data_IF_473644909506
#
_entry.id   IF_473644909506
#
_cell.length_a   1.000
_cell.length_b   1.000
_cell.length_c   1.000
_cell.angle_alpha   90.00
_cell.angle_beta   90.00
_cell.angle_gamma   90.00
#
_symmetry.space_group_name_H-M   'P 1'
#
loop_
_entity.id
_entity.type
_entity.pdbx_description
1 polymer ?
#
# COMPACT_ATOMS: atom_id res chain seq x y z
N UNK A 1 14.68 31.90 12.60
CA UNK A 1 13.19 31.39 13.28
C UNK A 1 12.69 30.27 12.38
N UNK A 2 12.32 29.01 12.50
CA UNK A 2 12.00 27.70 11.70
C UNK A 2 10.82 28.00 11.11
N UNK A 3 10.77 27.80 9.61
CA UNK A 3 9.40 28.13 9.15
C UNK A 3 8.36 26.77 9.30
N UNK A 4 7.41 26.65 9.99
CA UNK A 4 7.01 25.86 10.54
C UNK A 4 5.21 25.88 9.50
N UNK A 5 5.33 26.32 8.55
CA UNK A 5 3.85 26.56 7.61
C UNK A 5 4.26 25.09 6.83
N UNK A 6 5.75 24.60 6.38
CA UNK A 6 6.00 23.69 5.48
C UNK A 6 6.18 22.75 6.42
N UNK A 7 6.05 21.24 6.08
CA UNK A 7 5.80 20.11 7.02
C UNK A 7 7.25 19.21 6.39
N UNK A 8 8.07 19.18 7.21
CA UNK A 8 9.60 18.28 6.56
C UNK A 8 8.76 17.17 6.09
N UNK A 9 9.19 16.54 4.87
CA UNK A 9 8.84 15.77 4.07
C UNK A 9 10.49 14.32 4.21
N UNK A 10 10.17 12.96 4.18
CA UNK A 10 10.90 11.77 4.37
C UNK A 10 10.38 10.83 3.91
N UNK A 11 11.54 10.35 3.27
CA UNK A 11 11.08 8.46 3.06
C UNK A 11 12.21 7.96 3.67
N UNK A 12 11.90 6.79 4.13
CA UNK A 12 12.89 6.09 5.28
C UNK A 12 13.20 4.70 4.59
N UNK A 13 13.90 4.05 4.55
CA UNK A 13 14.16 2.70 4.48
C UNK A 13 14.15 1.43 5.17
N UNK A 14 13.73 0.57 5.65
CA UNK A 14 14.48 -0.82 6.27
C UNK A 14 14.89 -1.20 4.79
N UNK A 15 16.33 -1.58 5.02
CA UNK A 15 17.27 -2.39 3.61
C UNK A 15 18.06 -0.90 2.78
N UNK A 16 18.63 -1.74 2.04
CA UNK A 16 18.96 -0.57 0.95
C UNK A 16 18.32 -1.04 -0.36
N UNK A 17 17.79 0.52 -0.58
CA UNK A 17 16.91 0.46 -2.05
C UNK A 17 17.69 0.45 -3.09
N UNK A 18 18.94 1.38 -3.04
CA UNK A 18 19.66 1.50 -4.34
C UNK A 18 20.46 0.24 -4.79
N UNK A 19 19.70 -1.05 -4.20
CA UNK A 19 20.86 -2.29 -4.61
C UNK A 19 19.66 -3.42 -4.59
N UNK A 20 18.80 -3.47 -3.65
CA UNK A 20 17.80 -4.23 -3.33
C UNK A 20 16.88 -4.89 -4.76
N UNK A 21 16.43 -6.59 -4.84
CA UNK A 21 15.80 -7.10 -5.73
C UNK A 21 14.34 -6.58 -5.84
N UNK A 22 13.75 -6.09 -4.56
CA UNK A 22 12.52 -5.81 -4.70
C UNK A 22 12.44 -4.42 -3.41
N UNK A 23 11.58 -3.74 -4.23
CA UNK A 23 11.43 -2.63 -2.97
C UNK A 23 10.00 -1.96 -2.85
N UNK A 24 9.47 -2.17 -2.12
CA UNK A 24 7.68 -1.16 -1.44
C UNK A 24 8.04 0.22 -1.03
N UNK A 25 7.19 0.67 -1.47
CA UNK A 25 7.33 1.82 -1.23
C UNK A 25 5.55 2.30 -0.72
N UNK A 26 5.46 2.70 0.10
CA UNK A 26 4.43 2.65 1.74
C UNK A 26 3.52 4.06 1.22
N UNK A 27 2.58 4.92 1.18
CA UNK A 27 2.04 5.74 0.90
C UNK A 27 0.63 6.03 1.77
N UNK A 28 1.23 6.61 3.08
CA UNK A 28 0.03 6.99 4.29
C UNK A 28 -1.18 7.43 4.09
N UNK A 29 -2.35 7.08 4.77
CA UNK A 29 -3.42 8.45 4.22
C UNK A 29 -3.35 9.98 5.28
N UNK A 30 -4.48 10.65 5.56
CA UNK A 30 -4.44 11.63 6.19
C UNK A 30 -3.42 11.53 7.99
N UNK A 31 -3.19 12.49 8.40
CA UNK A 31 -3.02 12.75 9.37
C UNK A 31 -1.11 12.31 9.25
N UNK A 32 -0.58 11.92 8.13
CA UNK A 32 0.55 11.05 8.47
C UNK A 32 1.68 12.06 7.92
N UNK A 33 2.15 12.93 9.33
CA UNK A 33 3.15 13.97 9.22
C UNK A 33 4.17 13.25 10.30
N UNK A 34 5.35 13.85 9.52
CA UNK A 34 6.42 13.27 9.93
C UNK A 34 6.44 13.09 11.79
N UNK A 35 6.43 14.14 12.44
CA UNK A 35 6.15 14.15 13.77
C UNK A 35 5.38 13.05 14.65
N UNK A 36 3.96 12.59 13.58
CA UNK A 36 3.58 11.90 14.08
C UNK A 36 3.62 10.03 13.99
N UNK A 37 4.00 10.04 12.68
CA UNK A 37 3.61 8.75 11.85
C UNK A 37 5.09 7.86 11.81
N UNK A 38 6.59 8.69 12.23
CA UNK A 38 7.98 7.82 11.94
C UNK A 38 7.52 6.13 12.98
N UNK A 39 6.57 6.57 14.03
CA UNK A 39 6.68 5.76 15.34
C UNK A 39 6.42 4.56 15.32
N UNK A 40 4.82 4.46 13.95
CA UNK A 40 4.18 3.39 13.82
C UNK A 40 4.93 2.90 12.28
N UNK A 41 4.77 3.95 10.88
CA UNK A 41 5.37 3.45 10.09
C UNK A 41 6.50 2.61 9.96
N UNK A 42 7.97 3.03 10.38
CA UNK A 42 8.94 2.45 10.53
C UNK A 42 8.90 1.25 11.11
N UNK A 43 8.36 1.22 12.34
CA UNK A 43 7.60 -0.69 12.27
C UNK A 43 6.91 -1.69 11.08
N UNK A 44 5.62 -0.90 10.77
CA UNK A 44 5.16 -1.33 9.83
C UNK A 44 5.78 -1.87 8.52
N UNK A 45 7.04 -0.73 8.18
CA UNK A 45 8.25 -1.19 7.02
C UNK A 45 9.10 -2.02 7.35
N UNK A 46 9.44 -2.13 8.64
CA UNK A 46 10.46 -3.06 9.36
C UNK A 46 9.62 -4.58 9.30
N UNK A 47 8.61 -4.61 10.02
CA UNK A 47 7.62 -5.90 10.15
C UNK A 47 7.43 -6.56 8.46
N UNK A 48 7.01 -5.84 7.44
CA UNK A 48 6.97 -5.97 6.37
C UNK A 48 8.40 -6.52 5.80
N UNK A 49 9.55 -5.83 5.51
CA UNK A 49 10.72 -6.27 5.51
C UNK A 49 11.27 -7.95 5.71
N UNK A 50 10.64 -7.87 7.33
CA UNK A 50 11.30 -9.82 7.83
C UNK A 50 10.32 -10.15 6.99
N UNK A 51 8.94 -10.06 7.23
CA UNK A 51 8.23 -10.91 6.72
C UNK A 51 8.38 -11.70 4.79
N UNK A 52 8.87 -10.19 4.36
CA UNK A 52 9.37 -10.61 2.91
C UNK A 52 10.41 -11.80 2.71
N UNK A 53 10.93 -11.40 4.00
CA UNK A 53 12.52 -12.37 3.64
C UNK A 53 12.08 -13.27 4.01
N UNK A 54 11.16 -13.63 5.06
CA UNK A 54 10.83 -15.02 5.12
C UNK A 54 10.40 -15.78 4.35
N UNK A 55 9.37 -15.05 3.28
CA UNK A 55 8.89 -15.28 2.00
C UNK A 55 9.42 -16.03 1.26
N UNK A 56 10.91 -15.28 0.77
CA UNK A 56 11.28 -15.34 -0.03
C UNK A 56 12.11 -16.46 0.18
N UNK A 57 12.60 -16.97 1.78
CA UNK A 57 13.59 -17.98 2.19
C UNK A 57 12.56 -19.24 1.90
N UNK A 58 11.72 -19.56 2.00
CA UNK A 58 9.98 -20.35 1.95
C UNK A 58 9.74 -20.38 0.81
N UNK A 59 10.09 -19.69 -0.23
CA UNK A 59 9.82 -19.81 -2.09
C UNK A 59 10.71 -20.42 -2.58
N UNK A 60 11.91 -20.54 -2.22
CA UNK A 60 13.17 -20.07 -3.00
C UNK A 60 13.98 -19.73 -3.80
N UNK A 61 13.39 -18.36 -3.14
CA UNK A 61 14.41 -17.33 -3.81
C UNK A 61 15.24 -16.38 -1.99
N UNK A 62 15.58 -16.98 -1.37
CA UNK A 62 16.51 -16.47 0.28
C UNK A 62 17.59 -16.31 -0.81
N UNK A 63 18.26 -16.33 -2.10
CA UNK A 63 19.45 -15.22 -2.15
C UNK A 63 19.02 -13.63 -2.56
N UNK A 64 18.00 -13.66 -2.99
CA UNK A 64 17.22 -12.45 -3.50
C UNK A 64 17.28 -11.43 -2.17
N UNK A 65 17.57 -9.71 -2.30
CA UNK A 65 16.93 -8.74 -1.40
C UNK A 65 16.30 -7.92 -1.73
N UNK A 66 15.73 -7.41 -0.50
CA UNK A 66 14.64 -6.20 -0.37
C UNK A 66 14.60 -5.18 0.06
N UNK A 67 14.11 -4.42 0.06
CA UNK A 67 13.67 -3.26 0.79
C UNK A 67 12.37 -2.30 1.20
N UNK A 68 12.14 -2.10 2.25
CA UNK A 68 10.75 -1.25 2.52
C UNK A 68 10.93 0.07 2.87
N UNK A 69 10.16 0.81 1.79
CA UNK A 69 10.42 2.36 2.17
C UNK A 69 8.78 2.76 3.18
N UNK A 70 9.07 3.51 4.24
CA UNK A 70 7.79 4.35 4.46
C UNK A 70 7.88 5.83 4.07
N UNK A 71 6.80 6.06 3.00
CA UNK A 71 6.92 6.96 2.74
C UNK A 71 5.85 8.47 2.87
N UNK A 72 7.12 9.66 3.55
CA UNK A 72 5.88 10.50 3.78
C UNK A 72 6.34 11.65 2.72
N UNK A 73 6.37 11.63 1.80
CA UNK A 73 6.87 12.80 0.93
C UNK A 73 5.41 13.85 0.18
N UNK A 74 4.38 13.68 1.07
CA UNK A 74 3.43 14.97 1.10
C UNK A 74 2.98 15.95 2.04
N UNK A 75 2.25 16.79 2.20
CA UNK A 75 1.64 17.47 3.16
C UNK A 75 0.11 16.67 3.25
N UNK A 76 0.45 15.64 4.00
CA UNK A 76 -1.25 15.14 4.43
C UNK A 76 -2.29 15.96 4.84
N UNK A 77 -3.49 15.81 4.53
CA UNK A 77 -4.31 16.11 5.27
C UNK A 77 -4.57 16.08 6.55
N UNK A 78 -5.17 17.09 7.61
CA UNK A 78 -5.02 16.82 8.69
C UNK A 78 -6.52 16.04 8.24
N UNK A 79 -6.89 16.08 10.03
CA UNK A 79 -8.58 15.01 10.75
C UNK A 79 -9.56 15.30 9.93
N UNK A 80 -9.66 16.54 9.44
CA UNK A 80 -10.74 17.53 8.95
C UNK A 80 -10.66 16.48 7.52
N UNK A 81 -11.23 15.81 6.95
CA UNK A 81 -11.82 15.24 5.98
C UNK A 81 -11.79 15.96 4.81
N UNK A 82 -12.45 17.05 5.24
CA UNK A 82 -13.19 18.21 3.84
C UNK A 82 -11.87 18.79 3.72
N UNK A 83 -10.54 18.57 4.21
CA UNK A 83 -9.15 18.97 3.75
C UNK A 83 -8.57 17.98 2.99
N UNK A 84 -9.24 16.91 2.80
CA UNK A 84 -8.74 15.61 1.91
C UNK A 84 -9.26 15.97 0.31
N UNK A 85 -8.70 16.64 -0.56
CA UNK A 85 -8.80 17.36 -1.55
C UNK A 85 -8.37 16.55 -2.59
N UNK A 86 -9.43 16.29 -4.11
CA UNK A 86 -8.35 16.02 -5.08
C UNK A 86 -7.56 16.49 -5.22
N UNK A 87 -6.77 18.08 -5.41
CA UNK A 87 -5.87 19.04 -5.76
C UNK A 87 -5.09 18.42 -4.89
N UNK A 88 -4.73 18.29 -3.55
CA UNK A 88 -3.49 18.18 -2.66
C UNK A 88 -3.36 16.88 -3.24
N UNK A 89 -4.45 15.49 -2.89
CA UNK A 89 -3.56 14.38 -3.75
C UNK A 89 -2.89 14.41 -5.28
N UNK A 90 -3.16 15.58 -6.25
CA UNK A 90 -2.75 15.38 -7.26
C UNK A 90 -1.42 16.42 -7.02
N UNK A 91 -1.45 16.90 -5.77
CA UNK A 91 0.22 17.64 -5.63
C UNK A 91 1.31 16.48 -5.41
N UNK A 92 0.66 15.50 -3.96
CA UNK A 92 1.23 14.75 -3.57
C UNK A 92 1.90 13.97 -4.07
N UNK A 93 0.89 13.13 -5.88
CA UNK A 93 1.19 12.34 -6.84
C UNK A 93 2.22 13.32 -7.80
N UNK A 94 2.33 13.97 -7.70
CA UNK A 94 3.48 14.78 -8.62
C UNK A 94 5.25 14.49 -7.75
N UNK A 95 5.14 14.76 -6.36
CA UNK A 95 5.93 14.04 -5.80
C UNK A 95 6.94 12.66 -5.69
N UNK A 96 5.50 12.19 -5.54
CA UNK A 96 5.66 10.50 -5.11
C UNK A 96 6.21 9.70 -6.78
N UNK A 97 5.33 11.04 -8.04
CA UNK A 97 5.95 10.03 -9.16
C UNK A 97 7.60 10.61 -9.50
N UNK A 98 7.79 11.89 -9.01
CA UNK A 98 9.25 12.19 -8.61
C UNK A 98 10.23 10.86 -8.25
N UNK A 99 9.88 10.78 -6.98
CA UNK A 99 10.53 9.87 -6.31
C UNK A 99 10.48 8.27 -6.96
N UNK A 100 9.55 7.95 -7.16
CA UNK A 100 9.54 6.55 -8.36
C UNK A 100 10.10 6.73 -9.28
N UNK A 101 10.65 7.76 -10.06
CA UNK A 101 11.17 7.87 -11.49
C UNK A 101 12.69 8.02 -10.60
N UNK A 102 13.42 8.22 -9.97
CA UNK A 102 14.91 8.44 -9.41
C UNK A 102 15.10 7.02 -8.80
N UNK A 103 13.82 6.47 -7.91
CA UNK A 103 14.49 4.99 -7.84
C UNK A 103 15.04 4.12 -9.12
N UNK A 104 13.52 4.00 -10.24
CA UNK A 104 13.80 3.58 -11.05
C UNK A 104 15.52 3.61 -11.90
N UNK A 105 15.84 5.45 -11.98
CA UNK A 105 16.79 5.58 -12.54
C UNK A 105 18.32 5.04 -11.94
N UNK A 106 18.06 4.67 -10.34
CA UNK A 106 18.82 3.96 -9.41
C UNK A 106 19.05 2.69 -9.30
N UNK A 107 18.18 1.50 -9.94
CA UNK A 107 18.19 0.55 -9.70
C UNK A 107 16.85 0.35 -11.00
N UNK A 108 17.29 -0.31 -12.06
CA UNK A 108 15.96 0.02 -13.41
C UNK A 108 15.92 -1.67 -13.07
N UNK A 109 16.49 -2.82 -12.24
CA UNK A 109 16.03 -4.16 -12.97
C UNK A 109 15.70 -4.51 -11.80
N UNK A 110 15.39 -3.62 -10.57
CA UNK A 110 14.48 -4.50 -9.06
C UNK A 110 12.93 -4.01 -9.32
N UNK A 111 12.02 -4.75 -8.72
CA UNK A 111 10.96 -5.11 -8.72
C UNK A 111 10.54 -3.78 -7.91
N UNK A 112 9.58 -2.50 -8.02
CA UNK A 112 8.61 -1.97 -7.28
C UNK A 112 7.45 -2.35 -7.08
N UNK A 113 7.04 -2.47 -5.60
CA UNK A 113 5.72 -2.65 -5.22
C UNK A 113 4.94 -1.16 -4.19
N UNK A 114 3.99 -0.41 -4.80
CA UNK A 114 3.56 0.31 -4.71
C UNK A 114 2.34 0.32 -3.71
N UNK A 115 2.38 0.80 -2.29
CA UNK A 115 1.14 0.38 -1.10
C UNK A 115 0.57 1.88 -0.78
N UNK A 116 -0.79 1.95 -1.39
CA UNK A 116 -1.15 3.34 -1.38
C UNK A 116 -2.56 2.68 0.18
N UNK A 117 -2.40 3.47 1.28
CA UNK A 117 -3.09 3.22 1.87
C UNK A 117 -4.12 4.19 2.15
N UNK A 118 -5.79 4.62 2.33
CA UNK A 118 -6.35 5.69 3.15
C UNK A 118 -6.41 6.58 2.01
N UNK A 119 -6.16 7.90 2.36
CA UNK A 119 -6.03 8.75 1.39
C UNK A 119 -4.53 8.68 0.44
N UNK A 120 -3.70 8.03 0.97
CA UNK A 120 -2.52 7.26 -0.28
C UNK A 120 -2.73 7.12 -1.16
N UNK A 121 -4.17 5.72 -0.76
CA UNK A 121 -4.30 5.18 -1.85
C UNK A 121 -4.88 5.99 -3.53
N UNK A 122 -5.20 7.17 -2.98
CA UNK A 122 -6.35 8.08 -3.75
C UNK A 122 -5.06 8.56 -4.51
N UNK A 123 -4.18 9.19 -3.67
CA UNK A 123 -2.96 9.88 -4.14
C UNK A 123 -2.12 9.13 -4.85
N UNK A 124 -2.04 7.97 -4.53
CA UNK A 124 -1.06 6.71 -5.75
C UNK A 124 -1.86 6.80 -6.70
N UNK A 125 -3.26 6.59 -6.73
CA UNK A 125 -4.17 6.22 -7.70
C UNK A 125 -3.87 7.56 -8.69
N UNK A 126 -3.61 8.17 -8.33
CA UNK A 126 -3.19 10.04 -9.01
C UNK A 126 -2.33 9.61 -10.02
N UNK A 127 -1.05 9.68 -8.75
CA UNK A 127 0.23 8.77 -9.65
C UNK A 127 0.33 8.36 -10.65
N UNK A 128 -0.11 7.00 -10.36
CA UNK A 128 -0.10 5.93 -11.71
C UNK A 128 -0.56 6.60 -12.77
N UNK A 129 -2.08 6.97 -12.99
CA UNK A 129 -2.52 7.72 -14.12
C UNK A 129 -1.90 8.47 -14.61
N UNK A 130 -1.06 9.59 -13.96
CA UNK A 130 -0.28 10.31 -14.65
C UNK A 130 0.95 9.63 -14.97
N UNK A 131 1.61 8.93 -14.84
CA UNK A 131 2.39 8.02 -15.78
C UNK A 131 3.31 7.37 -14.62
N UNK A 132 3.16 7.30 -13.33
CA UNK A 132 3.68 6.53 -12.52
C UNK A 132 3.68 5.46 -12.53
N UNK A 133 3.17 4.44 -13.19
CA UNK A 133 2.70 3.13 -13.87
C UNK A 133 4.16 2.56 -13.94
N UNK A 134 4.99 3.53 -15.08
CA UNK A 134 6.32 3.43 -15.81
C UNK A 134 7.45 2.75 -14.62
N UNK A 135 7.12 3.21 -13.54
CA UNK A 135 7.73 2.86 -12.50
C UNK A 135 7.42 2.12 -11.27
N UNK A 136 6.66 1.38 -11.71
CA UNK A 136 5.99 0.45 -10.66
C UNK A 136 5.23 -0.71 -11.06
N UNK A 137 6.20 -1.87 -10.56
CA UNK A 137 5.40 -2.72 -10.84
C UNK A 137 4.18 -3.54 -10.50
N UNK A 138 3.70 -3.08 -9.31
CA UNK A 138 2.69 -3.51 -8.58
C UNK A 138 1.99 -2.50 -7.73
N UNK A 139 0.90 -2.62 -7.81
CA UNK A 139 -0.04 -1.51 -6.59
C UNK A 139 -1.01 -2.48 -6.04
N UNK A 140 -0.74 -2.12 -4.83
CA UNK A 140 -2.20 -2.36 -3.63
C UNK A 140 -2.19 -1.08 -2.90
N UNK A 141 -3.52 -1.13 -3.19
CA UNK A 141 -4.64 -0.16 -2.68
C UNK A 141 -5.77 -0.34 -1.62
N UNK A 142 -5.36 0.09 -0.12
CA UNK A 142 -6.33 -0.28 0.56
C UNK A 142 -6.62 0.79 1.70
N UNK A 143 -8.16 0.20 2.37
CA UNK A 143 -8.42 1.21 2.80
C UNK A 143 -9.26 2.49 2.08
N UNK A 144 -8.89 2.26 1.39
CA UNK A 144 -9.15 3.75 -0.09
C UNK A 144 -11.06 3.94 0.40
N UNK A 145 -10.72 5.91 0.12
CA UNK A 145 -12.12 5.96 -0.04
C UNK A 145 -12.69 6.28 -1.37
N UNK A 146 -11.71 5.96 -2.17
CA UNK A 146 -11.59 5.77 -3.86
C UNK A 146 -10.52 6.39 -4.47
N UNK A 147 -10.78 5.83 -6.17
CA UNK A 147 -9.73 6.07 -6.71
C UNK A 147 -9.69 7.52 -8.00
N UNK A 148 -8.60 7.70 -8.30
CA UNK A 148 -8.82 8.76 -9.50
C UNK A 148 -8.89 8.20 -10.78
N UNK A 149 -9.74 6.27 -10.63
CA UNK A 149 -9.57 5.96 -11.59
C UNK A 149 -10.27 4.37 -11.47
N UNK A 150 -11.37 4.34 -12.27
CA UNK A 150 -12.36 2.73 -11.75
C UNK A 150 -11.82 1.43 -12.46
N UNK A 151 -10.62 1.40 -13.29
CA UNK A 151 -9.81 0.45 -13.89
C UNK A 151 -8.60 -0.05 -13.70
N UNK A 152 -8.01 -0.94 -13.41
CA UNK A 152 -6.31 -0.84 -13.74
C UNK A 152 -5.60 -0.33 -14.68
N UNK A 153 -6.53 -0.26 -16.15
CA UNK A 153 -5.96 0.51 -17.34
C UNK A 153 -6.02 2.09 -17.11
N UNK A 154 -7.08 2.29 -16.69
CA UNK A 154 -7.47 3.84 -16.43
C UNK A 154 -6.39 4.57 -15.54
N UNK A 155 -5.40 3.58 -14.62
CA UNK A 155 -4.50 3.94 -13.71
C UNK A 155 -3.17 3.52 -14.50
N UNK A 156 -3.01 3.05 -16.01
CA UNK A 156 -1.84 2.87 -16.64
C UNK A 156 -1.47 1.28 -16.36
N UNK A 157 -1.89 0.32 -15.38
CA UNK A 157 -1.38 -0.86 -15.22
C UNK A 157 -2.42 -2.08 -16.15
N UNK A 158 -1.50 -3.41 -16.01
CA UNK A 158 -2.29 -4.32 -16.34
C UNK A 158 -3.41 -4.81 -14.65
N UNK A 159 -4.71 -5.78 -14.64
CA UNK A 159 -5.45 -6.03 -13.90
C UNK A 159 -4.66 -7.24 -12.95
N UNK A 160 -3.38 -7.63 -13.36
CA UNK A 160 -3.00 -8.57 -12.59
C UNK A 160 -1.90 -8.15 -12.01
N UNK A 161 -1.79 -6.99 -11.81
CA UNK A 161 -0.66 -5.85 -11.33
C UNK A 161 -1.49 -4.76 -10.17
N UNK A 162 -2.65 -4.34 -10.31
CA UNK A 162 -3.31 -4.14 -9.64
C UNK A 162 -4.08 -4.44 -8.21
N UNK A 163 -4.03 -4.14 -7.27
CA UNK A 163 -5.03 -5.35 -6.19
C UNK A 163 -5.63 -4.20 -5.35
N UNK A 164 -6.56 -4.47 -4.51
CA UNK A 164 -7.11 -3.71 -3.63
C UNK A 164 -7.46 -4.74 -2.35
N UNK A 165 -7.65 -4.11 -1.14
CA UNK A 165 -8.18 -4.40 0.24
C UNK A 165 -9.11 -3.96 1.17
N UNK A 166 -10.17 -4.37 1.58
CA UNK A 166 -10.78 -3.66 2.65
C UNK A 166 -10.92 -4.30 3.81
N UNK A 167 -10.88 -3.58 4.66
CA UNK A 167 -10.59 -4.13 6.26
C UNK A 167 -12.62 -4.15 6.48
N UNK A 168 -12.87 -5.43 7.03
CA UNK A 168 -14.22 -5.68 8.06
C UNK A 168 -14.82 -4.42 8.48
N UNK A 169 -14.79 -3.49 9.04
CA UNK A 169 -15.37 -2.41 9.70
C UNK A 169 -14.78 -1.24 9.07
N UNK A 170 -14.28 -1.07 7.88
CA UNK A 170 -13.27 -0.12 7.44
C UNK A 170 -14.20 0.96 6.34
N UNK A 171 -15.09 2.13 7.77
CA UNK A 171 -16.18 2.81 6.96
C UNK A 171 -15.20 3.54 5.89
N UNK A 172 -14.05 3.96 5.21
CA UNK A 172 -13.53 4.73 4.29
C UNK A 172 -13.77 4.05 3.09
N UNK A 173 -14.05 2.52 2.64
CA UNK A 173 -14.66 2.46 1.66
C UNK A 173 -15.92 2.62 1.20
N UNK A 174 -16.84 3.66 1.66
CA UNK A 174 -18.21 4.23 0.96
C UNK A 174 -18.31 5.79 1.29
N UNK A 175 -17.15 6.60 1.99
CA UNK A 175 -17.34 7.73 1.79
C UNK A 175 -17.73 8.68 1.36
N UNK A 176 -17.34 8.72 -0.16
CA UNK A 176 -17.24 9.37 -1.18
C UNK A 176 -17.36 8.94 -2.72
N UNK A 177 -18.82 8.91 -3.09
CA UNK A 177 -19.17 8.95 -4.33
C UNK A 177 -18.17 9.65 -5.62
N UNK A 178 -17.85 10.84 -5.48
CA UNK A 178 -16.85 11.33 -6.70
C UNK A 178 -15.49 10.56 -7.24
N UNK A 179 -15.15 9.75 -5.90
CA UNK A 179 -14.38 8.81 -6.76
C UNK A 179 -14.55 7.51 -7.02
N UNK A 180 -13.81 6.62 -7.99
CA UNK A 180 -13.96 5.27 -8.54
C UNK A 180 -13.53 4.32 -7.02
N UNK A 181 -14.62 3.67 -6.66
CA UNK A 181 -14.50 2.55 -5.95
C UNK A 181 -13.45 1.37 -6.16
N UNK A 182 -12.53 1.21 -5.57
CA UNK A 182 -11.63 -0.05 -6.36
C UNK A 182 -12.25 -1.49 -5.65
N UNK A 183 -13.58 -1.52 -4.78
CA UNK A 183 -14.10 -2.89 -4.29
C UNK A 183 -15.21 -2.93 -5.06
N UNK A 184 -15.51 -2.46 -5.99
CA UNK A 184 -16.63 -2.70 -6.93
C UNK A 184 -16.04 -2.87 -8.38
N UNK A 185 -15.88 -4.63 -8.72
CA UNK A 185 -16.24 -5.07 -10.29
C UNK A 185 -14.64 -5.11 -11.25
N UNK A 186 -13.72 -4.12 -10.72
CA UNK A 186 -12.68 -3.83 -12.11
C UNK A 186 -10.99 -4.15 -11.33
N UNK A 187 -11.09 -4.22 -9.79
CA UNK A 187 -9.60 -4.81 -9.66
C UNK A 187 -9.70 -5.95 -8.93
N UNK A 188 -8.79 -6.51 -8.63
CA UNK A 188 -8.24 -7.95 -7.94
C UNK A 188 -8.54 -7.97 -6.28
N UNK A 189 -8.97 -8.52 -6.11
CA UNK A 189 -9.35 -8.15 -4.30
C UNK A 189 -8.52 -9.07 -3.67
N UNK A 190 -7.33 -8.99 -2.62
CA UNK A 190 -7.21 -9.37 -1.50
C UNK A 190 -7.58 -9.84 -0.41
N UNK A 191 -7.62 -10.60 0.35
CA UNK A 191 -8.41 -11.60 1.59
C UNK A 191 -7.78 -10.34 2.48
N UNK A 192 -8.30 -9.23 3.04
CA UNK A 192 -7.93 -8.36 4.29
C UNK A 192 -9.35 -8.62 5.21
N UNK A 193 -10.88 -8.51 5.29
CA UNK A 193 -11.60 -8.94 6.24
C UNK A 193 -12.18 -10.13 6.97
N UNK A 194 -10.98 -11.47 6.69
CA UNK A 194 -11.26 -12.29 7.16
C UNK A 194 -9.55 -13.05 7.65
N UNK A 195 -10.15 -13.57 8.27
CA UNK A 195 -8.48 -14.68 8.99
C UNK A 195 -8.27 -16.01 8.09
N UNK A 196 -6.98 -16.20 7.93
CA UNK A 196 -6.84 -17.22 6.73
C UNK A 196 -5.51 -17.85 7.12
N UNK A 197 -5.01 -19.15 6.77
CA UNK A 197 -3.95 -19.75 6.93
C UNK A 197 -3.11 -19.08 5.87
N UNK A 198 -2.05 -18.56 5.90
CA UNK A 198 -1.26 -18.32 4.31
C UNK A 198 -0.59 -19.66 3.78
N UNK A 199 -0.31 -19.54 2.56
CA UNK A 199 0.05 -20.88 1.69
C UNK A 199 1.74 -21.41 1.99
N UNK A 200 2.18 -20.26 2.55
CA UNK A 200 3.75 -20.01 2.58
C UNK A 200 4.44 -21.31 3.80
N UNK A 201 3.60 -21.06 4.58
CA UNK A 201 3.61 -21.41 6.26
C UNK A 201 2.58 -22.18 7.35
N UNK A 202 1.67 -22.66 6.78
CA UNK A 202 0.71 -22.84 7.05
C UNK A 202 -0.27 -21.93 8.20
N UNK A 203 0.33 -20.70 8.43
CA UNK A 203 -0.01 -19.84 9.90
C UNK A 203 -1.18 -19.57 9.91
N UNK A 204 -1.56 -19.38 10.65
CA UNK A 204 -3.22 -18.71 10.79
C UNK A 204 -2.70 -17.12 10.56
N UNK A 205 -3.28 -16.42 9.86
CA UNK A 205 -3.66 -14.93 10.16
C UNK A 205 -4.78 -14.34 10.31
N UNK A 206 -4.89 -13.63 11.33
CA UNK A 206 -6.04 -12.89 11.56
C UNK A 206 -6.29 -11.76 10.41
N UNK A 207 -7.77 -11.23 10.52
CA UNK A 207 -8.52 -10.19 9.60
C UNK A 207 -7.54 -8.79 10.01
N UNK A 208 -7.73 -7.69 8.97
CA UNK A 208 -7.69 -6.49 9.43
C UNK A 208 -9.48 -5.84 10.26
N UNK A 209 -9.30 -5.48 11.18
CA UNK A 209 -10.77 -5.12 11.62
C UNK A 209 -11.35 -4.20 11.78
N UNK A 210 -10.58 -2.87 11.16
CA UNK A 210 -10.57 -1.68 11.06
C UNK A 210 -9.53 -0.85 10.33
N UNK A 211 -9.82 0.36 9.90
CA UNK A 211 -8.77 1.16 9.03
C UNK A 211 -7.38 1.93 9.09
N UNK A 212 -7.09 0.86 10.45
CA UNK A 212 -5.44 1.34 10.86
C UNK A 212 -4.92 -0.35 10.90
N UNK A 213 -5.57 -1.27 10.87
CA UNK A 213 -4.96 -2.45 11.07
C UNK A 213 -4.25 -3.58 10.11
N UNK A 214 -4.34 -3.07 8.52
CA UNK A 214 -3.39 -3.43 7.45
C UNK A 214 -2.15 -4.24 7.81
N UNK A 215 -1.46 -3.92 7.84
CA UNK A 215 0.16 -4.33 7.59
C UNK A 215 0.39 -4.29 9.53
N UNK A 216 -0.66 -4.88 10.38
CA UNK A 216 -0.28 -4.81 11.91
C UNK A 216 -0.37 -6.29 11.82
N UNK A 217 0.96 -6.28 13.37
CA UNK A 217 0.35 -7.74 14.02
C UNK A 217 -0.35 -8.05 14.47
N UNK A 218 -1.38 -9.30 14.26
CA UNK A 218 -2.58 -9.75 15.36
C UNK A 218 -2.20 -10.27 16.15
N UNK A 219 -2.98 -10.31 17.63
CA UNK A 219 -3.18 -11.33 19.34
C UNK A 219 -2.16 -12.13 19.07
N UNK A 220 -1.94 -13.30 17.53
CA UNK A 220 -1.09 -13.75 17.53
C UNK A 220 0.34 -13.68 17.29
N UNK A 221 0.78 -12.82 17.10
CA UNK A 221 1.94 -11.88 16.90
C UNK A 221 2.39 -12.10 15.38
N UNK A 222 1.55 -13.01 14.14
CA UNK A 222 1.54 -12.36 12.97
C UNK A 222 1.18 -11.75 12.54
N UNK A 223 2.00 -11.28 11.06
CA UNK A 223 1.51 -10.02 10.27
C UNK A 223 -0.16 -10.88 10.15
N UNK A 224 -0.95 -9.56 9.90
CA UNK A 224 -2.62 -9.79 9.57
C UNK A 224 -2.84 -10.34 8.31
N UNK A 225 -3.83 -11.25 7.52
CA UNK A 225 -3.58 -11.59 6.22
C UNK A 225 -3.40 -10.54 5.18
N UNK A 226 -4.05 -9.72 5.48
CA UNK A 226 -3.47 -8.02 4.64
C UNK A 226 -1.96 -7.74 4.80
N UNK A 227 -1.19 -7.68 5.76
CA UNK A 227 0.30 -7.51 5.91
C UNK A 227 1.24 -8.65 4.98
N UNK A 228 0.24 -10.17 5.41
CA UNK A 228 0.73 -11.22 4.19
C UNK A 228 0.97 -10.95 2.99
N UNK A 229 -0.27 -10.55 2.39
CA UNK A 229 -0.66 -10.19 1.12
C UNK A 229 0.49 -8.91 0.65
N UNK A 230 0.96 -8.00 1.54
CA UNK A 230 1.24 -6.86 1.10
C UNK A 230 3.06 -7.85 0.61
N UNK A 231 3.71 -8.41 1.52
CA UNK A 231 4.92 -9.00 1.78
C UNK A 231 4.72 -10.04 0.51
N UNK A 232 3.89 -10.78 0.20
CA UNK A 232 4.06 -11.51 -1.30
C UNK A 232 3.85 -10.45 -2.43
N UNK A 233 3.58 -9.77 -2.66
CA UNK A 233 3.28 -8.51 -3.32
C UNK A 233 4.84 -8.19 -3.59
N UNK A 234 5.15 -6.99 -2.69
CA UNK A 234 6.26 -7.00 -2.61
C UNK A 234 7.80 -7.89 -3.37
N UNK A 235 7.30 -9.07 -2.76
CA UNK A 235 8.78 -10.01 -3.51
C UNK A 235 8.43 -10.67 -4.63
N UNK A 236 7.54 -9.84 -5.56
CA UNK A 236 7.17 -10.19 -6.91
C UNK A 236 6.26 -11.12 -6.87
N UNK A 237 5.60 -12.00 -5.96
CA UNK A 237 5.44 -13.13 -5.90
C UNK A 237 3.75 -13.21 -5.58
N UNK A 238 3.17 -12.52 -6.52
CA UNK A 238 1.13 -12.19 -5.69
C UNK A 238 0.62 -13.50 -6.17
N UNK A 239 1.21 -14.50 -6.79
CA UNK A 239 0.43 -16.03 -6.84
C UNK A 239 0.31 -16.42 -5.56
N UNK A 240 0.92 -16.05 -4.57
CA UNK A 240 1.02 -16.78 -3.11
C UNK A 240 0.32 -15.44 -2.19
N UNK A 241 -0.17 -14.62 -2.37
CA UNK A 241 -1.28 -13.70 -1.53
C UNK A 241 -2.78 -14.65 -1.97
N UNK A 242 -3.42 -14.73 -1.07
CA UNK A 242 -4.63 -14.96 -0.87
C UNK A 242 -5.43 -14.15 -0.99
N UNK A 243 -6.26 -14.39 -2.41
CA UNK A 243 -7.55 -14.00 -2.54
C UNK A 243 -8.63 -13.75 -1.92
N UNK A 244 -9.61 -12.62 -2.04
CA UNK A 244 -11.42 -12.07 -1.45
C UNK A 244 -11.60 -13.05 -1.99
N UNK A 245 -12.66 -13.48 -1.43
CA UNK A 245 -14.00 -14.37 -2.25
C UNK A 245 -14.86 -13.41 -2.69
N UNK A 246 -15.37 -13.29 -4.27
CA UNK A 246 -16.44 -13.31 -4.91
C UNK A 246 -17.22 -12.81 -4.05
N UNK A 247 -17.79 -11.58 -3.82
CA UNK A 247 -19.15 -10.94 -3.30
C UNK A 247 -19.16 -10.60 -1.92
N UNK A 248 -18.30 -10.92 -1.07
CA UNK A 248 -18.41 -11.12 0.62
C UNK A 248 -18.18 -9.01 0.86
N UNK A 249 -17.25 -8.71 0.16
CA UNK A 249 -17.21 -7.14 0.54
C UNK A 249 -18.42 -5.99 0.42
N UNK A 250 -19.59 -6.74 -0.32
CA UNK A 250 -20.71 -6.19 -0.50
C UNK A 250 -22.15 -6.48 0.52
N UNK A 251 -21.57 -7.61 1.22
CA UNK A 251 -22.47 -7.77 1.90
C UNK A 251 -23.22 -6.50 3.63
N UNK A 252 -22.04 -5.71 3.19
CA UNK A 252 -22.49 -4.92 4.91
C UNK A 252 -22.40 -3.07 4.14
N UNK A 253 -22.61 -3.01 2.84
CA UNK A 253 -22.57 -1.28 2.37
C UNK A 253 -23.88 -1.31 2.02
N UNK A 254 -24.98 -1.36 3.07
CA UNK A 254 -26.13 -0.69 2.88
C UNK A 254 -26.69 0.54 3.87
#
# INVERSE_FOLDING_TARGET
MWDTSERILAAISVGNPAVADHVSVTVPGITSWTSSSFSSMVPEAYNLAVEGGKQLQLSGHGGETLASIAWIGYDAPGIDLGAATPSKAAKGAQNLKLFLSMMQATNPNQTVALFGHSYGSLLSSYALKNGASEYVDYAVLYGSPGLAAGTPGGLGMSPDRVFAMLAENDLIGGINPLWSSPYKGNFKQLLADQGGCSPLDNQFRERAYGHSEYPRKGSNNFLRVSGYNLATVLINQPGLAIPAEPGIITKEMK
#
